data_IF_311946712847
#
_entry.id   IF_311946712847
#
_cell.length_a   1.000
_cell.length_b   1.000
_cell.length_c   1.000
_cell.angle_alpha   90.00
_cell.angle_beta   90.00
_cell.angle_gamma   90.00
#
_symmetry.space_group_name_H-M   'P 1'
#
loop_
_entity.id
_entity.type
_entity.pdbx_description
1 polymer ?
#
# COMPACT_ATOMS: atom_id res chain seq x y z
N UNK A 1 42.06 54.33 -14.99
CA UNK A 1 41.55 54.07 -14.04
C UNK A 1 40.58 52.97 -13.99
N UNK A 2 41.10 51.43 -14.40
CA UNK A 2 39.97 50.63 -14.42
C UNK A 2 39.43 50.31 -12.64
N UNK A 3 38.09 50.81 -12.74
CA UNK A 3 37.41 50.40 -11.41
C UNK A 3 36.99 48.66 -11.79
N UNK A 4 37.82 48.01 -11.31
CA UNK A 4 37.04 46.79 -11.38
C UNK A 4 35.80 46.50 -10.57
N UNK A 5 34.58 46.80 -10.96
CA UNK A 5 33.93 46.37 -10.70
C UNK A 5 33.58 45.01 -10.61
N UNK A 6 33.71 44.89 -9.15
CA UNK A 6 33.11 43.58 -8.64
C UNK A 6 32.08 43.01 -9.04
N UNK A 7 31.73 42.44 -9.94
CA UNK A 7 30.53 42.29 -10.03
C UNK A 7 30.87 40.86 -9.08
N UNK A 8 30.23 41.45 -8.15
CA UNK A 8 29.37 40.07 -6.90
C UNK A 8 28.58 39.56 -8.13
N UNK A 9 28.37 38.61 -8.90
CA UNK A 9 27.27 37.57 -9.49
C UNK A 9 26.67 36.98 -8.13
N UNK A 10 26.03 37.92 -6.82
CA UNK A 10 25.01 37.16 -6.16
C UNK A 10 24.51 35.32 -7.12
N UNK A 11 25.05 34.86 -7.49
CA UNK A 11 24.48 33.73 -7.47
C UNK A 11 23.66 33.48 -6.31
N UNK A 12 22.58 34.06 -6.43
CA UNK A 12 21.54 33.70 -6.09
C UNK A 12 21.23 31.91 -6.44
N UNK A 13 21.51 31.35 -6.00
CA UNK A 13 21.47 29.90 -5.85
C UNK A 13 20.14 30.49 -4.85
N UNK A 14 19.30 30.18 -5.73
CA UNK A 14 18.01 29.68 -5.75
C UNK A 14 18.06 28.40 -5.33
N UNK A 15 18.44 27.69 -4.20
CA UNK A 15 18.12 26.14 -3.82
C UNK A 15 16.36 26.39 -4.04
N UNK A 16 16.03 26.08 -4.85
CA UNK A 16 15.08 25.37 -5.39
C UNK A 16 15.19 23.75 -4.24
N UNK A 17 14.77 24.07 -3.04
CA UNK A 17 14.34 22.93 -2.77
C UNK A 17 13.36 22.43 -3.52
N UNK A 18 13.68 21.54 -4.01
CA UNK A 18 13.34 20.68 -4.24
C UNK A 18 12.52 19.59 -3.87
N UNK A 19 11.18 20.34 -3.51
CA UNK A 19 10.64 19.61 -1.60
C UNK A 19 9.91 18.25 -3.00
N UNK A 20 10.69 16.89 -2.78
CA UNK A 20 10.30 15.69 -3.03
C UNK A 20 9.32 15.75 -2.63
N UNK A 21 7.68 16.31 -3.18
CA UNK A 21 6.86 15.65 -2.90
C UNK A 21 6.13 14.71 -2.96
N UNK A 22 6.50 14.15 -1.65
CA UNK A 22 6.06 12.76 -1.46
C UNK A 22 4.88 12.51 -2.12
N UNK A 23 4.24 12.31 -2.90
CA UNK A 23 2.74 11.77 -3.82
C UNK A 23 2.53 10.55 -2.29
N UNK A 24 1.59 11.23 -1.64
CA UNK A 24 1.03 10.49 -0.58
C UNK A 24 0.25 8.90 -1.62
N UNK A 25 0.93 7.99 -0.92
CA UNK A 25 -0.17 7.08 -2.08
C UNK A 25 -1.41 6.68 -1.10
N UNK A 26 -2.36 6.91 -1.34
CA UNK A 26 -3.48 6.49 -0.97
C UNK A 26 -3.63 5.02 -1.59
N UNK A 27 -4.30 3.77 -1.11
CA UNK A 27 -5.01 2.78 -1.19
C UNK A 27 -6.08 2.75 -0.95
N UNK A 28 -7.53 2.51 -1.29
CA UNK A 28 -8.48 2.07 -1.19
C UNK A 28 -8.90 0.67 -1.00
N UNK A 29 -8.29 -0.73 -0.09
CA UNK A 29 -8.74 -1.97 -0.29
C UNK A 29 -9.56 -2.46 -0.79
N UNK A 30 -10.86 -1.51 -0.50
CA UNK A 30 -12.12 -2.12 -1.71
C UNK A 30 -11.94 -1.88 -3.10
N UNK A 31 -11.04 -2.08 -3.41
CA UNK A 31 -11.00 -1.36 -5.06
C UNK A 31 -9.84 -2.50 -5.09
N UNK A 32 -9.24 -2.98 -4.59
CA UNK A 32 -8.27 -3.81 -5.35
C UNK A 32 -8.45 -5.09 -5.59
N UNK A 33 -8.20 -5.41 -6.70
CA UNK A 33 -8.52 -6.81 -7.43
C UNK A 33 -7.57 -7.69 -6.74
N UNK A 34 -8.11 -9.14 -7.01
CA UNK A 34 -7.31 -9.99 -6.74
C UNK A 34 -5.82 -10.17 -7.10
N UNK A 35 -5.71 -9.60 -8.74
CA UNK A 35 -4.68 -9.68 -9.24
C UNK A 35 -3.62 -8.52 -8.81
N UNK A 36 -4.13 -7.48 -8.35
CA UNK A 36 -3.19 -6.71 -7.99
C UNK A 36 -2.33 -7.03 -6.35
N UNK A 37 -3.47 -7.71 -5.66
CA UNK A 37 -3.16 -8.22 -4.52
C UNK A 37 -1.85 -9.16 -4.43
N UNK A 38 -2.14 -10.54 -5.89
CA UNK A 38 -1.25 -11.47 -5.46
C UNK A 38 -0.07 -11.27 -6.62
N UNK A 39 -0.54 -10.51 -7.52
CA UNK A 39 0.31 -9.96 -8.29
C UNK A 39 1.84 -8.77 -7.88
N UNK A 40 1.65 -9.13 -6.71
CA UNK A 40 2.40 -7.62 -6.31
C UNK A 40 2.49 -6.53 -6.62
N UNK A 41 1.15 -5.94 -7.19
CA UNK A 41 1.59 -5.02 -7.92
C UNK A 41 1.15 -3.45 -7.31
N UNK A 42 0.50 -3.25 -6.21
CA UNK A 42 0.70 -2.07 -5.19
C UNK A 42 1.75 -2.37 -3.84
N UNK A 43 1.57 -3.20 -3.34
CA UNK A 43 2.81 -3.31 -2.26
C UNK A 43 2.49 -5.01 -2.13
N UNK A 44 3.12 -5.53 -0.75
CA UNK A 44 3.24 -6.89 -0.26
C UNK A 44 2.07 -7.01 0.04
N UNK A 45 1.58 -9.12 -0.64
CA UNK A 45 0.34 -8.76 0.41
C UNK A 45 0.55 -9.07 1.28
N UNK A 46 1.12 -8.99 2.55
CA UNK A 46 0.85 -8.93 3.37
C UNK A 46 0.08 -7.94 4.52
N UNK A 47 0.85 -6.72 3.55
CA UNK A 47 0.67 -5.27 4.09
C UNK A 47 -1.53 -5.37 3.79
N UNK A 48 -1.74 -5.93 2.87
CA UNK A 48 -2.86 -6.05 2.37
C UNK A 48 -3.65 -6.68 3.52
N UNK A 49 -2.72 -8.14 3.29
CA UNK A 49 -3.40 -9.13 4.45
C UNK A 49 -3.66 -8.37 5.83
N UNK A 50 -2.91 -8.15 6.55
CA UNK A 50 -2.63 -7.58 8.39
C UNK A 50 -3.94 -6.30 7.79
N UNK A 51 -4.39 -5.66 7.04
CA UNK A 51 -5.05 -4.67 6.82
C UNK A 51 -6.64 -5.49 7.14
N UNK A 52 -6.42 -6.21 5.83
CA UNK A 52 -7.95 -7.36 5.89
C UNK A 52 -8.41 -8.18 7.52
N UNK A 53 -7.22 -8.04 7.72
CA UNK A 53 -7.79 -8.84 9.15
C UNK A 53 -7.72 -8.14 10.56
N UNK A 54 -7.34 -7.40 10.16
CA UNK A 54 -7.83 -5.69 11.45
C UNK A 54 -9.18 -5.36 10.90
N UNK A 55 -9.56 -5.26 9.48
CA UNK A 55 -10.95 -4.69 9.05
C UNK A 55 -11.91 -6.07 9.51
N UNK A 56 -12.04 -6.97 9.16
CA UNK A 56 -12.72 -8.14 9.81
C UNK A 56 -12.72 -8.33 11.19
N UNK A 57 -11.68 -8.53 12.02
CA UNK A 57 -11.49 -9.02 13.17
C UNK A 57 -12.49 -7.50 13.86
N UNK A 58 -12.12 -6.32 13.81
CA UNK A 58 -13.06 -5.11 14.19
C UNK A 58 -13.89 -5.17 14.03
N UNK A 59 -14.63 -5.54 13.24
CA UNK A 59 -16.28 -5.84 12.56
C UNK A 59 -16.96 -6.50 13.96
N UNK A 60 -16.16 -7.56 14.15
CA UNK A 60 -16.30 -8.60 15.50
C UNK A 60 -15.84 -8.39 17.09
N UNK A 61 -15.57 -6.99 16.64
CA UNK A 61 -15.08 -6.70 18.45
C UNK A 61 -13.70 -7.55 18.40
N UNK A 62 -13.10 -8.07 17.68
CA UNK A 62 -12.18 -9.02 17.89
C UNK A 62 -10.32 -8.50 17.91
N UNK A 63 -10.25 -8.39 18.66
CA UNK A 63 -8.24 -7.06 19.14
C UNK A 63 -7.06 -8.31 19.15
N UNK A 64 -7.50 -9.31 19.28
CA UNK A 64 -6.76 -10.90 19.18
C UNK A 64 -6.15 -10.92 17.43
N UNK A 65 -4.78 -10.97 16.78
CA UNK A 65 -4.03 -11.47 16.22
C UNK A 65 -3.44 -12.91 16.79
N UNK A 66 -4.17 -14.13 15.59
CA UNK A 66 -3.08 -15.27 16.11
C UNK A 66 -2.17 -14.89 14.61
N UNK A 67 -0.58 -14.75 14.83
CA UNK A 67 0.35 -14.20 13.73
C UNK A 67 0.36 -15.59 12.87
N UNK A 68 0.39 -17.02 12.82
CA UNK A 68 0.34 -18.09 12.42
C UNK A 68 -0.76 -18.26 11.56
N UNK A 69 -2.07 -18.08 11.76
CA UNK A 69 -3.10 -18.38 11.21
C UNK A 69 -3.12 -17.06 10.12
N UNK A 70 -2.55 -15.60 10.32
CA UNK A 70 -2.71 -14.65 9.53
C UNK A 70 -1.81 -15.49 8.46
N UNK A 71 -0.60 -16.11 8.50
CA UNK A 71 0.03 -16.19 7.44
C UNK A 71 -0.11 -17.35 6.46
N UNK A 72 -0.95 -18.16 7.36
CA UNK A 72 -1.28 -19.35 6.50
C UNK A 72 -3.26 -18.93 5.64
N UNK A 73 -3.60 -18.35 6.58
CA UNK A 73 -4.71 -17.30 5.56
C UNK A 73 -4.46 -16.28 4.47
N UNK A 74 -3.13 -15.84 4.60
CA UNK A 74 -2.80 -15.01 3.41
C UNK A 74 -2.23 -16.02 1.93
N UNK A 75 -1.56 -16.90 2.94
CA UNK A 75 -0.90 -17.61 1.10
C UNK A 75 -2.24 -18.63 0.92
N UNK A 76 -3.41 -18.79 1.50
CA UNK A 76 -4.65 -19.37 0.86
C UNK A 76 -5.37 -18.28 0.12
N UNK A 77 -5.28 -17.23 0.56
CA UNK A 77 -6.18 -15.87 0.07
C UNK A 77 -4.52 -16.03 -1.42
N UNK A 78 -3.71 -15.74 -1.66
CA UNK A 78 -2.98 -15.26 -2.37
C UNK A 78 -3.14 -16.56 -3.39
N UNK A 79 -3.55 -17.79 -3.28
CA UNK A 79 -3.83 -18.99 -4.29
C UNK A 79 -4.98 -18.83 -4.71
N UNK A 80 -5.83 -18.55 -4.13
CA UNK A 80 -7.20 -18.03 -4.49
C UNK A 80 -7.35 -16.99 -5.58
N UNK A 81 -6.63 -16.09 -4.90
CA UNK A 81 -6.16 -14.54 -6.13
C UNK A 81 -5.77 -15.09 -7.45
N UNK A 82 -4.82 -15.91 -7.31
CA UNK A 82 -4.08 -16.20 -8.58
C UNK A 82 -4.89 -17.18 -9.46
N UNK A 83 -5.82 -17.62 -9.08
CA UNK A 83 -7.02 -18.44 -9.94
C UNK A 83 -8.43 -17.72 -10.36
N UNK A 84 -8.46 -16.43 -9.44
CA UNK A 84 -9.35 -15.28 -9.62
C UNK A 84 -8.79 -14.11 -9.98
N UNK A 85 -7.81 -13.62 -10.62
CA UNK A 85 -7.53 -12.29 -10.83
C UNK A 85 -8.25 -11.17 -11.10
N UNK A 86 -9.51 -11.26 -11.27
CA UNK A 86 -10.49 -10.44 -11.68
C UNK A 86 -11.74 -9.56 -10.57
N UNK A 87 -11.66 -10.92 -9.67
CA UNK A 87 -12.47 -10.64 -8.63
C UNK A 87 -11.40 -9.14 -7.24
N UNK A 88 -12.21 -8.84 -6.89
CA UNK A 88 -11.84 -7.90 -5.30
C UNK A 88 -11.54 -8.49 -4.67
N UNK A 89 -10.36 -8.34 -3.64
CA UNK A 89 -9.83 -8.64 -2.72
C UNK A 89 -10.34 -9.23 -1.13
N UNK A 90 -11.12 -8.17 -1.72
CA UNK A 90 -12.46 -8.26 -0.48
C UNK A 90 -13.61 -9.24 -0.23
N UNK A 91 -13.95 -9.21 -1.67
CA UNK A 91 -14.71 -10.08 -1.90
C UNK A 91 -14.89 -11.67 -2.26
N UNK A 92 -13.08 -11.59 -2.27
CA UNK A 92 -12.30 -13.32 -2.07
C UNK A 92 -11.97 -13.67 -0.70
N UNK A 93 -11.83 -12.94 0.23
CA UNK A 93 -11.91 -12.89 1.50
C UNK A 93 -13.49 -13.42 2.23
N UNK A 94 -14.15 -12.29 1.47
CA UNK A 94 -15.41 -12.76 2.11
C UNK A 94 -16.16 -14.37 1.74
N UNK A 95 -15.37 -14.64 0.49
CA UNK A 95 -16.32 -15.93 0.00
C UNK A 95 -15.55 -17.36 0.63
N UNK A 96 -14.07 -16.93 0.48
CA UNK A 96 -13.12 -18.16 1.25
C UNK A 96 -13.48 -18.00 2.94
N UNK A 97 -13.44 -17.09 3.53
CA UNK A 97 -13.37 -17.71 4.55
C UNK A 97 -14.57 -16.78 5.54
N UNK A 98 -15.62 -16.85 5.00
CA UNK A 98 -17.02 -16.61 5.19
C UNK A 98 -17.08 -15.08 6.13
N UNK A 99 -16.36 -14.41 5.88
CA UNK A 99 -16.14 -13.21 6.69
C UNK A 99 -17.60 -12.20 5.94
N UNK A 100 -18.32 -11.19 6.68
CA UNK A 100 -19.04 -10.05 6.18
C UNK A 100 -18.68 -9.00 6.58
#
# INVERSE_FOLDING_TARGET
MTKAVGFVSALIFALATVSAARAQVMLDVSKITCDQFAGYKITTPQNIAIWLNGYYSGKRSNTVIDMQKLGENTKTLERYCIQNPQILVMNAVETIFGEK
#
